data_IF_137753118769
#
_entry.id   IF_137753118769
#
_cell.length_a   1.000
_cell.length_b   1.000
_cell.length_c   1.000
_cell.angle_alpha   90.00
_cell.angle_beta   90.00
_cell.angle_gamma   90.00
#
_symmetry.space_group_name_H-M   'P 1'
#
loop_
_entity.id
_entity.type
_entity.pdbx_description
1 polymer ?
#
# COMPACT_ATOMS: atom_id res chain seq x y z
N UNK A 1 8.15 6.52 -24.24
CA UNK A 1 8.60 7.65 -24.60
C UNK A 1 9.07 8.19 -23.19
N UNK A 2 10.52 8.87 -23.07
CA UNK A 2 11.00 9.29 -21.90
C UNK A 2 9.93 10.18 -21.52
N UNK A 3 9.19 11.40 -22.14
CA UNK A 3 8.56 12.25 -21.29
C UNK A 3 7.47 12.12 -20.76
N UNK A 4 6.61 10.49 -21.01
CA UNK A 4 5.82 9.53 -20.82
C UNK A 4 6.12 9.40 -19.23
N UNK A 5 7.46 8.70 -19.36
CA UNK A 5 7.74 7.89 -17.84
C UNK A 5 7.94 8.98 -17.26
N UNK A 6 8.73 10.10 -17.40
CA UNK A 6 8.73 11.19 -16.89
C UNK A 6 7.22 12.04 -16.13
N UNK A 7 6.40 12.15 -16.59
CA UNK A 7 5.50 12.31 -16.16
C UNK A 7 4.39 11.77 -14.71
N UNK A 8 4.55 10.18 -15.27
CA UNK A 8 4.41 8.85 -14.64
C UNK A 8 5.26 9.44 -13.41
N UNK A 9 6.50 9.34 -13.39
CA UNK A 9 6.98 9.58 -12.38
C UNK A 9 6.80 10.43 -11.04
N UNK A 10 6.34 12.07 -12.14
CA UNK A 10 5.58 12.95 -11.10
C UNK A 10 4.57 12.63 -10.62
N UNK A 11 3.83 12.12 -11.26
CA UNK A 11 2.42 11.62 -10.94
C UNK A 11 2.59 10.76 -9.50
N UNK A 12 3.57 9.68 -9.53
CA UNK A 12 3.37 8.33 -8.52
C UNK A 12 4.02 9.26 -7.27
N UNK A 13 5.03 10.14 -7.58
CA UNK A 13 5.56 10.70 -6.62
C UNK A 13 4.84 11.70 -5.67
N UNK A 14 3.66 12.61 -6.26
CA UNK A 14 3.09 13.21 -5.73
C UNK A 14 1.93 12.36 -5.42
N UNK A 15 1.48 11.35 -5.90
CA UNK A 15 0.63 10.74 -5.45
C UNK A 15 0.96 9.47 -3.64
N UNK A 16 2.25 9.50 -4.18
CA UNK A 16 2.54 8.16 -2.87
C UNK A 16 2.88 9.58 -1.32
N UNK A 17 3.13 10.23 -1.81
CA UNK A 17 3.52 11.63 -0.45
C UNK A 17 2.18 12.20 -0.43
N UNK A 18 1.07 11.71 -0.88
CA UNK A 18 -0.37 12.09 -0.51
C UNK A 18 -0.39 14.02 -1.21
N UNK A 19 -1.92 13.95 -1.59
CA UNK A 19 -2.02 15.56 -1.87
C UNK A 19 -1.96 16.69 -0.18
N UNK A 20 -2.28 15.95 0.31
CA UNK A 20 -2.55 16.29 1.60
C UNK A 20 -1.01 17.28 2.73
N UNK A 21 -0.16 16.09 2.01
CA UNK A 21 1.64 16.51 2.46
C UNK A 21 1.73 17.36 1.01
N UNK A 22 1.50 17.54 -0.15
CA UNK A 22 2.05 18.23 -0.94
C UNK A 22 1.85 19.51 -1.17
N UNK A 23 0.78 19.77 -1.08
CA UNK A 23 -0.36 20.93 -0.36
C UNK A 23 0.18 21.85 0.30
N UNK A 24 0.92 20.98 1.76
CA UNK A 24 0.95 21.84 2.91
C UNK A 24 2.50 21.85 2.84
N UNK A 25 3.51 21.47 1.88
CA UNK A 25 4.97 21.25 1.61
C UNK A 25 4.88 22.73 0.72
N UNK A 26 4.35 23.05 0.13
CA UNK A 26 3.99 23.75 -1.11
C UNK A 26 3.69 25.04 -0.42
N UNK A 27 2.83 25.06 0.72
CA UNK A 27 2.30 26.40 1.12
C UNK A 27 3.41 26.89 2.24
N UNK A 28 3.91 25.85 2.93
CA UNK A 28 5.19 25.98 3.59
C UNK A 28 6.75 26.85 2.37
N UNK A 29 7.00 26.03 1.52
CA UNK A 29 7.70 26.53 0.67
C UNK A 29 7.64 28.56 0.25
N UNK A 30 6.43 28.60 -0.03
CA UNK A 30 5.46 29.79 -0.37
C UNK A 30 5.79 30.63 0.88
N UNK A 31 6.13 30.46 2.01
CA UNK A 31 6.19 31.24 3.42
C UNK A 31 4.27 31.93 3.45
N UNK A 32 3.30 30.87 3.31
CA UNK A 32 1.79 31.66 3.02
C UNK A 32 1.52 31.05 4.53
N UNK A 33 0.95 31.72 5.21
CA UNK A 33 0.38 31.65 6.63
C UNK A 33 -0.97 30.43 6.07
N UNK A 34 -0.97 29.49 6.72
CA UNK A 34 -1.72 28.44 6.35
C UNK A 34 -3.08 28.77 6.98
N UNK A 35 -4.50 28.29 6.39
CA UNK A 35 -5.49 28.96 6.79
C UNK A 35 -6.09 27.58 7.91
N UNK A 36 -6.70 28.27 8.50
CA UNK A 36 -7.50 26.85 9.89
C UNK A 36 -7.79 26.16 9.00
N UNK A 37 -8.42 26.06 7.78
CA UNK A 37 -9.55 24.81 7.25
C UNK A 37 -8.28 23.53 7.06
N UNK A 38 -6.89 24.55 6.47
CA UNK A 38 -5.93 23.47 5.84
C UNK A 38 -5.11 22.66 7.03
N UNK A 39 -4.95 23.43 7.82
CA UNK A 39 -4.57 22.79 9.53
C UNK A 39 -5.33 21.92 10.13
N UNK A 40 -6.84 21.80 9.40
CA UNK A 40 -7.65 20.62 10.49
C UNK A 40 -7.65 19.63 9.60
N UNK A 41 -7.63 19.36 8.19
CA UNK A 41 -7.43 18.65 7.29
C UNK A 41 -5.99 17.83 7.84
N UNK A 42 -4.67 18.77 7.79
CA UNK A 42 -3.57 18.12 8.23
C UNK A 42 -3.51 17.39 9.41
N UNK A 43 -4.30 17.85 10.62
CA UNK A 43 -4.16 17.63 11.97
C UNK A 43 -4.93 16.26 12.08
N UNK A 44 -6.31 16.23 11.21
CA UNK A 44 -7.46 14.84 10.86
C UNK A 44 -5.97 13.39 10.93
N UNK A 45 -5.22 13.90 10.28
CA UNK A 45 -4.32 12.78 10.00
C UNK A 45 -3.20 12.61 11.03
N UNK A 46 -2.72 13.61 11.48
CA UNK A 46 -1.67 13.30 12.64
C UNK A 46 -2.37 14.07 14.03
N UNK A 47 -2.47 13.35 15.17
CA UNK A 47 -2.61 13.58 16.62
C UNK A 47 -1.05 14.33 16.95
N UNK A 48 -1.85 15.85 16.53
CA UNK A 48 -0.27 16.72 16.79
C UNK A 48 -0.31 17.94 16.30
N UNK A 49 0.29 18.56 17.66
CA UNK A 49 0.16 20.58 17.62
C UNK A 49 1.14 21.04 16.18
N UNK A 50 -0.05 22.02 15.83
CA UNK A 50 0.31 22.98 14.82
C UNK A 50 1.81 22.97 14.36
N UNK A 51 2.74 23.36 15.57
CA UNK A 51 3.96 24.02 15.51
C UNK A 51 4.86 22.75 15.09
N UNK A 52 4.64 21.42 15.46
CA UNK A 52 5.25 20.67 15.07
C UNK A 52 5.20 19.61 13.64
N UNK A 53 3.86 20.73 13.06
CA UNK A 53 3.67 19.71 11.73
C UNK A 53 5.00 20.37 10.27
N UNK A 54 5.69 21.82 10.47
CA UNK A 54 6.60 21.70 9.66
C UNK A 54 7.81 20.60 9.66
N UNK A 55 7.92 20.38 11.04
CA UNK A 55 9.04 19.67 11.53
C UNK A 55 8.75 17.98 10.59
N UNK A 56 7.18 17.88 11.29
CA UNK A 56 7.32 16.75 11.03
C UNK A 56 7.14 16.24 8.83
N UNK A 57 6.79 17.29 8.33
CA UNK A 57 6.46 17.75 6.89
C UNK A 57 8.18 17.39 6.34
N UNK A 58 9.29 18.02 6.61
CA UNK A 58 10.42 18.02 6.32
C UNK A 58 11.10 17.15 7.03
N UNK A 59 10.94 16.11 7.99
CA UNK A 59 11.17 14.25 7.93
C UNK A 59 10.77 13.68 7.02
N UNK A 60 9.26 13.74 7.09
CA UNK A 60 8.79 13.21 5.88
C UNK A 60 9.39 13.26 4.37
N UNK A 61 9.80 14.14 3.57
CA UNK A 61 10.28 14.92 2.51
C UNK A 61 11.86 14.33 2.76
N UNK A 62 12.27 14.82 3.61
CA UNK A 62 13.85 14.15 3.84
C UNK A 62 13.86 12.75 3.78
N UNK A 63 13.07 11.94 4.49
CA UNK A 63 13.61 10.52 4.70
C UNK A 63 12.93 9.76 3.13
N UNK A 64 11.58 10.35 2.61
CA UNK A 64 11.50 9.69 1.21
C UNK A 64 12.28 9.60 0.30
N UNK A 65 12.98 10.83 0.35
CA UNK A 65 14.08 11.36 -1.06
C UNK A 65 15.50 10.44 -0.44
N UNK A 66 15.87 10.17 0.72
CA UNK A 66 17.20 9.50 1.46
C UNK A 66 16.47 7.94 1.02
N UNK A 67 15.84 7.24 1.19
CA UNK A 67 15.41 6.17 1.05
C UNK A 67 14.91 5.44 -0.34
N UNK A 68 14.33 6.81 -1.13
CA UNK A 68 14.18 6.63 -2.57
C UNK A 68 15.56 6.79 -3.14
N UNK A 69 16.72 7.55 -2.92
CA UNK A 69 18.10 7.59 -3.38
C UNK A 69 19.04 6.57 -3.15
N UNK A 70 19.16 6.34 -1.77
CA UNK A 70 19.44 4.66 -0.74
C UNK A 70 18.83 3.41 -2.26
N UNK A 71 17.51 3.74 -2.24
CA UNK A 71 17.08 2.37 -3.09
C UNK A 71 17.49 2.24 -4.24
N UNK A 72 17.69 3.79 -4.94
CA UNK A 72 18.39 4.21 -6.50
C UNK A 72 19.51 3.55 -6.67
N UNK A 73 20.60 3.95 -5.40
CA UNK A 73 21.70 3.43 -5.55
C UNK A 73 22.14 2.14 -5.62
N UNK A 74 21.48 1.42 -4.79
CA UNK A 74 21.54 -0.17 -4.45
C UNK A 74 21.11 -0.87 -5.87
N UNK A 75 20.12 -0.26 -6.55
CA UNK A 75 19.17 -0.68 -8.13
C UNK A 75 20.34 -0.46 -9.00
N UNK A 76 20.86 0.61 -8.77
CA UNK A 76 22.09 0.39 -10.05
C UNK A 76 23.38 -0.27 -9.94
N UNK A 77 23.46 -0.80 -8.97
CA UNK A 77 24.65 -2.02 -8.61
C UNK A 77 24.23 -3.00 -9.86
N UNK A 78 23.32 -3.07 -9.88
CA UNK A 78 22.89 -4.46 -10.94
C UNK A 78 22.21 -3.73 -12.32
N UNK A 79 21.48 -2.71 -12.36
CA UNK A 79 21.01 -2.35 -13.24
C UNK A 79 22.29 -1.33 -14.27
N UNK A 80 23.02 -0.68 -14.15
CA UNK A 80 23.85 0.18 -14.60
C UNK A 80 25.09 -0.64 -15.40
N UNK A 81 25.85 -1.83 -15.49
CA UNK A 81 26.06 -2.81 -15.49
C UNK A 81 25.61 -3.76 -16.87
N UNK A 82 23.97 -3.55 -16.97
CA UNK A 82 23.58 -4.38 -17.53
C UNK A 82 22.72 -3.73 -18.79
N UNK A 83 22.64 -2.29 -18.68
CA UNK A 83 22.01 -1.18 -19.50
C UNK A 83 22.65 0.03 -19.56
N UNK A 84 23.99 0.25 -18.82
CA UNK A 84 24.56 0.98 -19.00
C UNK A 84 23.61 2.68 -18.79
N UNK A 85 23.76 3.56 -19.44
CA UNK A 85 23.66 5.11 -19.03
C UNK A 85 21.87 4.66 -18.58
N UNK A 86 20.87 3.84 -19.61
CA UNK A 86 19.76 3.65 -19.51
C UNK A 86 19.73 2.82 -17.83
N UNK A 87 19.84 1.98 -17.30
CA UNK A 87 20.40 1.61 -16.05
C UNK A 87 19.78 2.48 -14.76
N UNK A 88 21.05 4.20 -14.93
CA UNK A 88 20.32 4.91 -13.60
C UNK A 88 19.12 5.27 -13.92
N UNK A 89 18.49 5.45 -15.31
CA UNK A 89 17.23 5.56 -15.64
C UNK A 89 16.27 4.97 -14.71
N UNK A 90 16.19 3.89 -14.98
CA UNK A 90 15.62 2.64 -14.41
C UNK A 90 15.68 2.60 -13.22
N UNK A 91 17.00 2.09 -12.28
CA UNK A 91 16.78 2.29 -10.65
C UNK A 91 16.30 3.54 -10.45
N UNK A 92 15.93 4.90 -10.75
CA UNK A 92 15.64 5.91 -10.11
C UNK A 92 14.00 5.66 -10.24
N UNK A 93 13.42 5.42 -11.01
CA UNK A 93 12.34 4.87 -11.77
C UNK A 93 11.66 3.59 -10.41
N UNK A 94 12.26 2.65 -11.05
CA UNK A 94 12.04 1.60 -9.88
C UNK A 94 12.04 2.35 -8.15
N UNK A 95 12.80 2.69 -7.95
CA UNK A 95 13.44 2.91 -6.48
C UNK A 95 11.98 4.01 -6.09
N UNK A 96 11.80 4.95 -6.54
CA UNK A 96 10.29 6.16 -6.34
C UNK A 96 9.61 5.34 -6.58
N UNK A 97 9.16 4.05 -8.02
CA UNK A 97 7.66 3.55 -8.02
C UNK A 97 7.71 2.60 -6.39
N UNK A 98 8.83 2.04 -6.32
CA UNK A 98 9.00 0.92 -5.03
C UNK A 98 8.26 1.60 -3.53
N UNK A 99 9.03 2.70 -3.47
CA UNK A 99 8.97 4.08 -2.29
C UNK A 99 7.38 3.83 -2.22
N UNK A 100 6.79 4.23 -3.18
CA UNK A 100 5.55 4.86 -3.21
C UNK A 100 4.54 3.90 -3.66
N UNK A 101 4.50 2.73 -3.40
CA UNK A 101 3.53 1.74 -3.65
C UNK A 101 2.88 1.83 -4.95
N UNK A 102 3.80 2.20 -6.36
CA UNK A 102 3.25 1.99 -7.02
C UNK A 102 2.87 1.03 -8.40
N UNK A 103 4.07 -0.10 -8.51
CA UNK A 103 3.60 -0.59 -9.10
C UNK A 103 4.32 -0.54 -10.45
N UNK A 104 4.83 0.16 -11.07
CA UNK A 104 4.76 0.88 -12.40
C UNK A 104 6.39 0.36 -12.87
N UNK A 105 6.77 -0.29 -13.85
CA UNK A 105 7.87 -0.34 -14.07
C UNK A 105 8.25 0.42 -15.90
N UNK A 106 9.80 0.21 -15.96
CA UNK A 106 9.82 0.79 -17.68
C UNK A 106 10.73 -0.52 -18.12
N UNK A 107 10.23 -1.92 -18.14
CA UNK A 107 11.27 -3.00 -18.30
C UNK A 107 11.02 -3.52 -19.36
N UNK A 108 9.63 -2.98 -19.96
CA UNK A 108 8.37 -3.77 -21.10
C UNK A 108 9.25 -3.98 -22.16
N UNK A 109 10.36 -3.25 -22.29
CA UNK A 109 11.15 -3.43 -23.42
C UNK A 109 11.68 -4.95 -23.70
N UNK A 110 11.75 -6.06 -22.55
CA UNK A 110 12.30 -6.81 -22.05
C UNK A 110 11.77 -8.01 -22.49
N UNK A 111 10.45 -7.52 -21.88
CA UNK A 111 9.38 -8.73 -21.72
C UNK A 111 7.71 -7.55 -21.64
N UNK A 112 7.04 -7.61 -22.55
CA UNK A 112 5.52 -6.32 -22.67
C UNK A 112 5.15 -7.37 -21.03
N UNK A 113 4.52 -6.44 -20.11
CA UNK A 113 3.92 -7.01 -19.13
C UNK A 113 4.83 -7.77 -18.28
N UNK A 114 6.06 -7.57 -18.22
CA UNK A 114 6.50 -8.65 -17.60
C UNK A 114 7.32 -8.48 -16.25
N UNK A 115 7.15 -7.01 -16.46
CA UNK A 115 7.37 -6.74 -14.77
C UNK A 115 8.80 -6.94 -14.26
N UNK A 116 9.34 -7.36 -13.04
CA UNK A 116 10.06 -7.81 -12.37
C UNK A 116 10.43 -9.51 -12.55
N UNK A 117 10.07 -9.64 -13.65
CA UNK A 117 9.79 -11.44 -13.87
C UNK A 117 11.36 -12.05 -14.05
N UNK A 118 11.94 -11.46 -15.55
CA UNK A 118 13.40 -11.08 -15.80
C UNK A 118 14.68 -10.87 -13.89
N UNK A 119 13.74 -10.58 -12.85
CA UNK A 119 15.02 -10.23 -12.25
C UNK A 119 14.19 -11.11 -10.48
N UNK A 120 13.50 -12.15 -10.99
CA UNK A 120 13.31 -12.91 -9.83
C UNK A 120 14.05 -13.29 -8.91
N UNK A 121 15.20 -13.72 -9.28
CA UNK A 121 16.14 -14.60 -8.66
C UNK A 121 17.19 -13.78 -8.41
N UNK A 122 17.14 -12.49 -8.61
CA UNK A 122 18.08 -11.63 -8.08
C UNK A 122 18.02 -10.88 -6.69
N UNK A 123 18.74 -11.50 -5.27
CA UNK A 123 18.13 -10.94 -4.38
C UNK A 123 18.74 -9.42 -3.94
N UNK A 124 19.63 -9.04 -4.85
CA UNK A 124 19.89 -7.71 -4.88
C UNK A 124 19.00 -6.49 -5.27
N UNK A 125 17.84 -6.93 -6.12
CA UNK A 125 17.03 -6.15 -6.85
C UNK A 125 15.47 -6.35 -5.83
N UNK A 126 15.53 -7.55 -5.72
CA UNK A 126 13.82 -8.49 -5.22
C UNK A 126 14.05 -7.90 -3.47
N UNK A 127 15.25 -7.66 -2.91
CA UNK A 127 15.36 -7.08 -1.27
C UNK A 127 15.51 -5.72 -1.45
N UNK A 128 15.82 -5.02 -2.55
CA UNK A 128 15.75 -3.86 -2.31
C UNK A 128 14.56 -2.86 -2.66
N UNK A 129 13.84 -3.93 -3.57
CA UNK A 129 12.64 -3.22 -4.18
C UNK A 129 11.46 -3.64 -2.52
N UNK A 130 11.68 -4.82 -2.06
CA UNK A 130 10.58 -5.27 -1.20
C UNK A 130 10.77 -4.38 0.53
N UNK A 131 11.88 -3.84 0.15
CA UNK A 131 12.71 -3.06 1.82
C UNK A 131 12.02 -1.50 1.59
N UNK A 132 11.85 -1.42 -0.22
CA UNK A 132 11.11 0.39 0.00
C UNK A 132 10.01 0.22 -0.52
N UNK A 133 8.92 -0.77 -1.05
CA UNK A 133 7.86 -1.10 -0.44
C UNK A 133 7.42 -1.16 1.04
N UNK A 134 7.81 -1.92 1.92
CA UNK A 134 7.65 -2.22 3.58
C UNK A 134 7.80 -0.97 3.84
N UNK A 135 9.07 0.09 3.97
CA UNK A 135 9.51 1.43 4.23
C UNK A 135 8.45 2.33 3.99
N UNK A 136 7.78 2.67 3.00
CA UNK A 136 6.62 3.22 2.16
C UNK A 136 5.38 2.69 2.93
N UNK A 137 5.31 1.35 2.91
CA UNK A 137 3.56 1.02 3.44
C UNK A 137 3.17 1.06 5.00
N UNK A 138 4.85 1.36 5.60
CA UNK A 138 4.68 1.22 7.07
C UNK A 138 3.63 2.37 7.69
N UNK A 139 3.93 3.65 7.03
CA UNK A 139 3.58 4.86 7.14
C UNK A 139 4.58 5.79 8.22
N UNK A 140 4.13 6.98 7.79
CA UNK A 140 5.17 8.75 8.45
C UNK A 140 5.45 8.59 9.63
N UNK A 141 4.29 8.25 10.43
CA UNK A 141 3.92 8.05 11.90
C UNK A 141 5.16 7.10 12.49
N UNK A 142 4.63 5.83 11.70
CA UNK A 142 5.47 5.09 12.79
C UNK A 142 7.12 5.37 12.48
N UNK A 143 7.45 5.56 11.35
CA UNK A 143 9.02 6.08 10.84
C UNK A 143 9.15 7.57 12.04
N UNK A 144 8.95 8.46 12.23
CA UNK A 144 8.69 9.84 12.93
C UNK A 144 8.43 9.04 14.28
N UNK A 145 7.91 8.22 15.12
CA UNK A 145 7.96 8.06 16.27
C UNK A 145 9.17 6.54 16.49
N UNK A 146 10.04 6.06 15.31
CA UNK A 146 10.96 5.38 15.74
C UNK A 146 11.91 6.44 15.95
N UNK A 147 11.88 7.18 14.71
CA UNK A 147 13.35 8.53 14.63
C UNK A 147 13.41 9.05 15.85
N UNK A 148 12.20 9.63 16.89
CA UNK A 148 12.10 10.20 18.27
C UNK A 148 12.68 9.46 18.95
N UNK A 149 12.29 7.89 18.88
CA UNK A 149 12.30 7.39 20.02
C UNK A 149 14.28 6.75 19.90
N UNK A 150 14.76 7.37 18.93
CA UNK A 150 16.18 7.00 18.37
C UNK A 150 17.00 7.82 19.33
N UNK A 151 16.44 9.13 18.72
CA UNK A 151 16.78 10.79 19.36
C UNK A 151 16.99 10.86 21.09
N UNK A 152 15.89 10.57 21.23
CA UNK A 152 15.72 10.62 22.74
C UNK A 152 16.44 9.74 23.99
N UNK A 153 17.05 8.26 23.26
CA UNK A 153 17.90 7.61 23.49
C UNK A 153 19.41 7.98 23.78
N UNK A 154 19.21 8.84 22.37
CA UNK A 154 20.98 9.40 21.94
C UNK A 154 21.24 10.58 22.98
N UNK A 155 20.06 11.20 23.45
CA UNK A 155 20.23 12.52 23.94
C UNK A 155 19.78 12.62 25.57
N UNK A 156 19.54 11.17 25.75
CA UNK A 156 19.18 10.98 27.75
C UNK A 156 19.85 9.70 27.90
N UNK A 157 21.10 9.55 27.48
CA UNK A 157 21.91 8.18 27.78
C UNK A 157 21.17 7.50 29.05
N UNK A 158 19.93 6.96 29.05
CA UNK A 158 18.87 6.49 30.78
C UNK A 158 17.95 5.61 30.61
N UNK A 159 17.08 5.48 29.12
CA UNK A 159 16.23 4.83 28.84
C UNK A 159 15.93 4.89 27.47
N UNK A 160 15.66 4.09 27.09
CA UNK A 160 14.60 3.90 25.86
C UNK A 160 13.68 4.25 25.82
N UNK A 161 13.03 5.08 24.74
CA UNK A 161 11.98 5.18 24.80
C UNK A 161 10.67 4.36 24.41
N UNK A 162 10.07 3.38 24.81
CA UNK A 162 9.04 2.69 24.11
C UNK A 162 8.22 3.21 22.79
N UNK A 163 8.51 2.22 21.80
CA UNK A 163 7.40 2.99 20.52
C UNK A 163 6.21 3.45 21.09
N UNK A 164 5.38 4.07 20.40
CA UNK A 164 3.84 4.23 20.80
C UNK A 164 2.91 2.66 20.29
N UNK A 165 1.91 2.75 21.10
CA UNK A 165 1.32 1.58 20.64
C UNK A 165 0.46 1.69 19.35
N UNK A 166 0.41 2.71 18.34
CA UNK A 166 0.35 2.56 17.14
C UNK A 166 1.14 1.90 16.39
N UNK A 167 2.30 2.22 16.49
CA UNK A 167 3.33 1.83 16.04
C UNK A 167 3.86 0.55 15.67
N UNK A 168 3.70 -0.14 17.31
CA UNK A 168 3.96 -1.81 18.14
C UNK A 168 2.97 -2.44 16.95
N UNK A 169 1.68 -2.08 17.10
CA UNK A 169 0.39 -3.22 16.02
C UNK A 169 0.78 -2.88 14.87
N UNK A 170 1.45 -1.60 14.30
CA UNK A 170 1.95 -2.06 12.79
C UNK A 170 2.60 -2.85 12.15
N UNK A 171 3.93 -2.49 13.39
CA UNK A 171 5.23 -3.36 12.94
C UNK A 171 4.78 -4.70 13.05
N UNK A 172 3.70 -5.62 14.38
CA UNK A 172 3.29 -6.52 14.34
C UNK A 172 2.30 -7.27 13.36
N UNK A 173 1.51 -6.20 13.26
CA UNK A 173 0.20 -6.79 11.97
C UNK A 173 1.32 -6.64 10.74
N UNK A 174 1.67 -6.17 10.54
CA UNK A 174 3.01 -5.96 8.86
C UNK A 174 4.32 -7.00 8.87
N UNK A 175 4.37 -7.49 9.99
CA UNK A 175 5.22 -8.74 10.37
C UNK A 175 4.83 -10.11 9.87
N UNK A 176 3.51 -10.20 10.64
CA UNK A 176 2.62 -11.27 10.50
C UNK A 176 2.09 -11.49 9.15
N UNK A 177 1.04 -10.55 8.15
CA UNK A 177 0.87 -10.64 7.12
C UNK A 177 1.91 -10.75 6.21
N UNK A 178 3.18 -10.60 6.64
CA UNK A 178 4.28 -10.67 5.44
C UNK A 178 4.57 -12.05 5.70
N UNK A 179 5.00 -12.68 7.04
CA UNK A 179 5.42 -13.92 7.66
C UNK A 179 4.28 -14.85 6.63
N UNK A 180 3.24 -14.77 7.05
CA UNK A 180 1.81 -15.79 6.24
C UNK A 180 1.55 -15.91 4.97
N UNK A 181 1.46 -14.40 4.30
CA UNK A 181 1.52 -14.24 2.98
C UNK A 181 2.57 -15.58 2.66
N UNK A 182 4.12 -14.91 2.84
CA UNK A 182 5.39 -15.83 2.32
C UNK A 182 5.05 -17.24 2.21
N UNK A 183 4.95 -17.79 3.64
CA UNK A 183 4.71 -19.28 4.11
C UNK A 183 3.52 -19.66 3.42
N UNK A 184 2.48 -19.50 2.91
CA UNK A 184 1.32 -19.41 2.12
C UNK A 184 1.37 -19.29 0.90
N UNK A 185 1.83 -18.59 0.30
CA UNK A 185 2.22 -18.33 -1.15
C UNK A 185 3.43 -19.50 -1.92
N UNK A 186 4.36 -19.87 -0.72
CA UNK A 186 5.46 -20.62 -0.85
C UNK A 186 5.27 -22.26 -0.94
N UNK A 187 3.70 -22.49 0.19
CA UNK A 187 3.32 -23.86 0.19
C UNK A 187 2.90 -24.63 -0.90
N UNK A 188 1.57 -23.56 -1.34
CA UNK A 188 1.00 -23.51 -2.27
C UNK A 188 1.42 -23.51 -3.51
N UNK A 189 2.64 -22.33 -4.03
CA UNK A 189 3.48 -22.69 -5.58
C UNK A 189 4.51 -23.30 -5.42
N UNK A 190 4.51 -24.20 -4.55
CA UNK A 190 6.26 -24.67 -4.38
C UNK A 190 5.76 -25.69 -5.42
N UNK A 191 5.32 -26.43 -5.97
CA UNK A 191 5.80 -27.42 -7.36
C UNK A 191 5.14 -26.83 -8.21
N UNK A 192 4.26 -26.04 -8.39
CA UNK A 192 3.58 -25.19 -9.92
C UNK A 192 4.47 -24.41 -10.68
N UNK A 193 4.25 -24.20 -11.61
CA UNK A 193 5.06 -23.68 -12.70
C UNK A 193 5.58 -22.35 -12.26
N UNK A 194 5.20 -22.11 -11.39
CA UNK A 194 5.76 -20.20 -11.05
C UNK A 194 6.91 -20.52 -10.06
N UNK A 195 7.22 -21.69 -9.67
CA UNK A 195 8.43 -22.22 -8.13
C UNK A 195 8.78 -23.22 -8.93
N UNK A 196 8.33 -24.22 -9.68
CA UNK A 196 9.06 -25.60 -10.30
C UNK A 196 10.17 -25.02 -10.82
N UNK A 197 11.34 -26.39 -10.40
CA UNK A 197 12.51 -25.89 -10.63
C UNK A 197 13.52 -24.93 -10.47
N UNK A 198 13.31 -24.26 -9.57
CA UNK A 198 14.04 -23.14 -8.41
C UNK A 198 14.43 -23.38 -7.64
N UNK A 199 15.37 -22.88 -6.91
CA UNK A 199 16.65 -23.14 -5.71
C UNK A 199 15.53 -23.20 -4.59
N UNK A 200 15.78 -23.77 -3.42
CA UNK A 200 14.81 -23.27 -2.12
C UNK A 200 15.35 -21.90 -1.71
N UNK A 201 16.11 -21.48 -1.91
CA UNK A 201 16.25 -19.75 -2.00
C UNK A 201 15.60 -18.82 -2.86
N UNK A 202 15.54 -19.51 -3.87
CA UNK A 202 14.75 -17.88 -4.65
C UNK A 202 13.71 -18.65 -4.70
N UNK A 203 12.68 -20.08 -4.45
CA UNK A 203 11.52 -19.95 -3.94
C UNK A 203 11.62 -19.11 -2.82
N UNK A 204 12.00 -19.14 -1.67
CA UNK A 204 11.59 -18.35 -0.79
C UNK A 204 11.78 -17.12 -0.74
N UNK A 205 12.68 -16.33 -1.55
CA UNK A 205 13.08 -14.79 -1.79
C UNK A 205 11.47 -14.37 -3.00
N UNK A 206 11.02 -14.82 -3.83
CA UNK A 206 9.88 -15.10 -4.51
C UNK A 206 8.93 -15.06 -4.16
N UNK A 207 8.29 -15.78 -2.92
CA UNK A 207 7.29 -15.86 -1.74
C UNK A 207 7.07 -14.54 -0.98
N UNK A 208 8.23 -14.33 -0.82
CA UNK A 208 8.64 -13.05 0.01
C UNK A 208 7.66 -11.81 -1.11
N UNK A 209 8.71 -11.56 -1.89
CA UNK A 209 8.49 -10.76 -2.82
C UNK A 209 7.39 -10.80 -3.27
N UNK A 210 6.70 -11.92 -3.91
CA UNK A 210 5.12 -11.89 -3.94
C UNK A 210 3.87 -11.64 -2.80
N UNK A 211 4.45 -11.76 -1.45
CA UNK A 211 3.55 -11.52 -0.49
C UNK A 211 3.92 -10.04 -0.10
N UNK A 212 5.50 -9.61 -0.33
CA UNK A 212 5.14 -8.37 0.16
C UNK A 212 4.74 -7.01 -0.79
N UNK A 213 4.28 -7.15 -2.21
CA UNK A 213 4.26 -6.82 -3.01
C UNK A 213 2.26 -6.78 -3.63
N UNK A 214 1.98 -7.57 -2.93
CA UNK A 214 0.41 -8.30 -2.83
C UNK A 214 -0.16 -7.01 -1.48
N UNK A 215 0.73 -6.43 -0.44
CA UNK A 215 0.30 -5.29 0.06
C UNK A 215 0.37 -3.72 -0.67
N UNK A 216 -0.46 -3.97 -1.83
CA UNK A 216 -0.18 -2.32 -2.56
C UNK A 216 0.75 -1.84 -2.86
N UNK A 217 1.39 -3.18 -3.34
CA UNK A 217 2.96 -2.52 -4.26
C UNK A 217 2.82 -2.61 -6.10
N UNK A 218 2.06 -3.91 -5.98
CA UNK A 218 1.97 -4.03 -7.46
C UNK A 218 2.76 -4.57 -8.35
N UNK A 219 4.34 -4.52 -7.98
CA UNK A 219 5.39 -5.66 -8.72
C UNK A 219 5.18 -7.15 -8.51
N UNK A 220 5.62 -7.31 -10.00
CA UNK A 220 5.14 -9.35 -10.22
C UNK A 220 6.74 -9.91 -10.11
N UNK A 221 6.90 -10.72 -9.55
CA UNK A 221 7.97 -11.17 -9.65
C UNK A 221 7.71 -12.95 -10.67
N UNK A 222 6.26 -13.27 -10.65
CA UNK A 222 5.64 -14.42 -11.13
C UNK A 222 4.64 -13.81 -12.29
N UNK A 223 4.51 -15.08 -13.40
CA UNK A 223 3.27 -14.42 -14.04
C UNK A 223 2.03 -14.97 -12.79
N UNK A 224 1.54 -13.73 -12.85
CA UNK A 224 0.23 -13.94 -11.39
C UNK A 224 -0.73 -15.04 -12.23
N UNK A 225 -0.85 -14.87 -13.75
CA UNK A 225 -2.06 -15.70 -14.42
C UNK A 225 -1.78 -17.48 -13.87
N UNK A 226 -0.48 -17.56 -14.34
CA UNK A 226 -0.13 -18.92 -14.17
C UNK A 226 0.00 -19.23 -12.76
N UNK A 227 -0.32 -18.52 -11.90
CA UNK A 227 -0.39 -19.42 -10.30
C UNK A 227 -1.95 -19.78 -10.07
N UNK A 228 -1.94 -20.90 -9.02
CA UNK A 228 -3.02 -21.41 -8.64
C UNK A 228 -4.25 -20.86 -7.89
N UNK A 229 -5.65 -21.16 -8.75
CA UNK A 229 -6.83 -20.17 -7.98
C UNK A 229 -6.81 -20.42 -6.74
N UNK A 230 -6.06 -20.71 -5.95
CA UNK A 230 -6.31 -20.86 -4.09
C UNK A 230 -5.13 -19.99 -3.74
N UNK A 231 -4.05 -19.75 -4.77
CA UNK A 231 -2.84 -18.90 -4.53
C UNK A 231 -3.30 -17.06 -4.74
N UNK A 232 -4.26 -17.46 -5.86
CA UNK A 232 -4.97 -15.94 -6.33
C UNK A 232 -5.75 -15.57 -5.01
N UNK A 233 -6.92 -16.40 -4.55
CA UNK A 233 -7.82 -16.16 -3.42
C UNK A 233 -6.81 -15.63 -2.60
N UNK A 234 -5.58 -16.14 -1.86
CA UNK A 234 -4.91 -16.16 -0.63
C UNK A 234 -4.21 -14.38 -1.14
N UNK A 235 -3.53 -14.02 -2.34
CA UNK A 235 -3.05 -13.05 -3.11
C UNK A 235 -4.03 -11.50 -3.06
N UNK A 236 -5.33 -11.94 -3.60
CA UNK A 236 -7.06 -11.09 -2.96
C UNK A 236 -6.67 -10.59 -1.27
N UNK A 237 -7.09 -11.64 -0.74
CA UNK A 237 -7.19 -11.42 0.89
C UNK A 237 -5.73 -10.56 1.33
N UNK A 238 -4.73 -10.56 0.74
CA UNK A 238 -3.43 -9.83 1.27
C UNK A 238 -3.73 -8.56 0.53
N UNK A 239 -4.11 -8.09 -0.51
CA UNK A 239 -4.64 -7.23 -1.11
C UNK A 239 -5.43 -6.19 -0.63
N UNK A 240 -6.86 -7.22 -0.20
CA UNK A 240 -7.48 -6.06 0.17
C UNK A 240 -7.06 -5.82 1.84
N UNK A 241 -6.52 -6.41 2.61
CA UNK A 241 -5.43 -5.49 3.64
C UNK A 241 -4.09 -4.54 3.38
N UNK A 242 -4.98 -3.83 3.38
CA UNK A 242 -3.38 -2.50 2.70
C UNK A 242 -2.77 -2.13 3.47
N UNK A 243 -2.17 -1.23 3.09
CA UNK A 243 -1.20 -0.42 3.76
C UNK A 243 -1.69 0.09 5.26
N UNK A 244 -0.39 0.07 6.10
CA UNK A 244 -0.76 1.15 7.60
C UNK A 244 -1.65 2.36 7.53
N UNK A 245 -2.16 3.06 8.18
CA UNK A 245 -2.34 4.55 8.63
C UNK A 245 -1.39 5.40 8.22
N UNK A 246 -1.34 6.45 7.44
CA UNK A 246 -0.11 7.53 6.78
C UNK A 246 1.28 6.63 6.04
N UNK A 247 0.47 5.61 5.33
CA UNK A 247 1.51 4.78 4.39
C UNK A 247 1.09 5.06 2.90
N UNK A 248 1.89 4.82 1.91
CA UNK A 248 1.37 5.07 0.88
C UNK A 248 0.70 4.70 -0.26
N UNK A 249 0.24 3.37 0.61
CA UNK A 249 -0.46 2.40 -0.45
C UNK A 249 -2.10 2.73 0.20
N UNK A 250 -2.98 2.13 -0.40
CA UNK A 250 -4.45 2.28 0.03
C UNK A 250 -5.34 0.98 0.38
N UNK A 251 -6.70 0.47 -0.12
CA UNK A 251 -6.97 -0.30 1.04
C UNK A 251 -7.29 -0.36 2.41
N UNK A 252 -8.01 -1.12 3.13
CA UNK A 252 -8.20 -1.38 4.43
C UNK A 252 -6.61 -1.50 5.18
N UNK A 253 -7.15 -0.36 6.14
CA UNK A 253 -5.69 -0.17 6.94
C UNK A 253 -5.07 -1.74 8.32
N UNK A 254 -4.10 -1.68 8.07
CA UNK A 254 -3.66 -2.59 9.16
C UNK A 254 -4.39 -2.60 10.09
N UNK A 255 -4.17 -1.07 11.01
CA UNK A 255 -5.37 -0.95 12.22
C UNK A 255 -6.57 -1.71 12.27
N UNK A 256 -6.96 -0.95 10.67
CA UNK A 256 -9.04 -1.57 10.94
C UNK A 256 -8.90 -3.33 11.04
N UNK A 257 -7.99 -3.87 10.92
CA UNK A 257 -7.72 -5.31 10.83
C UNK A 257 -7.96 -5.99 11.82
N UNK A 258 -6.58 -5.11 12.93
CA UNK A 258 -6.76 -5.62 14.24
C UNK A 258 -7.83 -5.24 14.78
N UNK A 259 -8.20 -4.20 15.02
CA UNK A 259 -9.76 -3.90 15.98
C UNK A 259 -10.69 -4.93 14.85
N UNK A 260 -10.82 -5.05 13.84
CA UNK A 260 -11.68 -6.34 13.71
C UNK A 260 -11.59 -7.86 14.18
N UNK A 261 -10.20 -8.13 14.09
CA UNK A 261 -9.67 -9.62 14.83
C UNK A 261 -9.85 -9.02 16.65
N UNK A 262 -9.35 -8.06 17.15
CA UNK A 262 -9.76 -8.25 18.26
C UNK A 262 -11.56 -7.66 18.68
N UNK A 263 -12.47 -7.63 18.08
CA UNK A 263 -13.88 -7.49 18.10
C UNK A 263 -14.42 -8.50 18.17
N UNK A 264 -13.98 -9.53 16.80
CA UNK A 264 -14.15 -11.14 16.79
C UNK A 264 -13.83 -11.92 18.04
N UNK A 265 -12.75 -11.70 18.74
CA UNK A 265 -12.36 -12.56 19.69
C UNK A 265 -13.22 -12.20 21.12
N UNK A 266 -13.61 -10.32 20.68
CA UNK A 266 -13.81 -10.11 22.51
C UNK A 266 -15.62 -11.13 22.70
N UNK A 267 -16.34 -10.74 21.07
CA UNK A 267 -17.67 -11.17 21.08
C UNK A 267 -17.66 -13.28 21.08
N UNK A 268 -16.34 -14.04 20.82
CA UNK A 268 -16.17 -15.19 21.06
C UNK A 268 -15.92 -15.64 22.24
N UNK A 269 -15.23 -14.61 23.53
CA UNK A 269 -15.14 -14.65 24.53
C UNK A 269 -16.43 -14.31 25.39
N UNK A 270 -17.30 -13.72 25.04
CA UNK A 270 -18.61 -13.44 25.45
C UNK A 270 -18.09 -11.72 26.29
N UNK A 271 -16.81 -11.15 25.90
CA UNK A 271 -16.30 -9.76 26.52
C UNK A 271 -17.31 -8.73 25.41
N UNK A 272 -17.53 -7.59 26.49
CA UNK A 272 -18.13 -6.25 25.99
C UNK A 272 -17.36 -5.38 25.61
N UNK A 273 -15.73 -5.75 25.25
CA UNK A 273 -14.81 -4.47 24.85
C UNK A 273 -13.75 -5.55 24.15
N UNK A 274 -14.14 -4.73 23.07
CA UNK A 274 -12.72 -5.00 22.50
C UNK A 274 -11.52 -4.71 23.69
N UNK A 275 -10.17 -5.60 23.12
CA UNK A 275 -9.14 -4.92 24.15
C UNK A 275 -7.87 -5.75 23.23
N UNK A 276 -6.69 -4.88 23.08
CA UNK A 276 -5.10 -5.31 22.88
C UNK A 276 -4.19 -4.64 23.76
N UNK A 277 -3.38 -5.78 24.31
CA UNK A 277 -2.45 -5.32 25.37
C UNK A 277 -2.64 -4.30 26.56
N UNK A 278 -3.85 -4.88 27.04
CA UNK A 278 -4.41 -4.35 28.01
C UNK A 278 -4.74 -3.05 27.53
N UNK A 279 -5.33 -2.52 26.63
CA UNK A 279 -5.58 -1.27 26.36
C UNK A 279 -7.27 -1.61 25.42
N UNK A 280 -8.65 -1.22 25.82
CA UNK A 280 -9.70 -0.95 25.02
C UNK A 280 -9.76 -0.09 23.87
N UNK A 281 -10.37 -0.54 22.93
CA UNK A 281 -11.18 -0.13 21.98
C UNK A 281 -12.32 1.14 22.05
N UNK A 282 -12.36 2.19 22.12
CA UNK A 282 -13.24 2.71 21.90
C UNK A 282 -14.61 2.38 20.79
N UNK A 283 -15.71 1.90 22.02
CA UNK A 283 -16.96 1.66 20.65
C UNK A 283 -17.37 2.20 19.08
N UNK A 284 -16.77 3.32 19.23
CA UNK A 284 -16.76 4.54 18.07
C UNK A 284 -15.65 3.97 16.95
N UNK A 285 -14.70 3.39 17.34
CA UNK A 285 -13.76 3.30 16.61
C UNK A 285 -14.12 1.78 15.74
N UNK A 286 -14.58 0.58 17.00
CA UNK A 286 -15.22 -0.57 16.49
C UNK A 286 -16.10 -0.46 15.38
N UNK A 287 -17.39 0.51 15.67
CA UNK A 287 -18.14 0.45 14.64
C UNK A 287 -17.69 1.22 13.24
N UNK A 288 -16.52 2.10 13.85
CA UNK A 288 -16.46 2.90 11.96
C UNK A 288 -15.13 1.77 11.16
N UNK A 289 -14.43 0.59 12.10
CA UNK A 289 -13.78 -0.16 11.75
C UNK A 289 -14.80 -1.27 10.74
N UNK A 290 -15.78 -1.54 11.20
CA UNK A 290 -17.16 -2.45 10.70
C UNK A 290 -17.62 -1.77 9.61
N UNK A 291 -17.83 -0.79 9.49
CA UNK A 291 -18.32 0.18 8.32
C UNK A 291 -17.19 0.24 7.49
N UNK A 292 -16.27 0.45 7.56
CA UNK A 292 -15.10 0.50 6.49
C UNK A 292 -14.98 -0.82 5.88
N UNK A 293 -14.93 -1.79 6.50
CA UNK A 293 -14.93 -3.36 6.29
C UNK A 293 -15.60 -3.46 5.49
N UNK A 294 -17.22 -3.67 5.52
CA UNK A 294 -18.53 -3.85 5.35
C UNK A 294 -18.65 -2.80 3.66
N UNK A 295 -18.71 -1.52 4.11
CA UNK A 295 -18.59 -0.67 2.87
C UNK A 295 -17.29 -1.20 1.10
N UNK A 296 -15.65 -1.41 2.07
CA UNK A 296 -15.39 -2.04 1.20
C UNK A 296 -15.28 -3.49 0.78
N UNK A 297 -15.84 -4.35 1.30
CA UNK A 297 -16.33 -5.53 0.80
C UNK A 297 -17.54 -5.74 0.02
N UNK A 298 -18.48 -4.65 -0.11
CA UNK A 298 -19.65 -4.43 -0.70
C UNK A 298 -19.10 -3.85 -2.20
N UNK A 299 -18.43 -2.79 -1.83
CA UNK A 299 -18.12 -2.49 -3.10
C UNK A 299 -17.13 -3.54 -4.30
N UNK A 300 -16.16 -3.72 -3.60
CA UNK A 300 -15.70 -4.89 -4.59
C UNK A 300 -16.47 -6.03 -4.78
N UNK A 301 -17.72 -6.77 -4.23
CA UNK A 301 -18.71 -7.73 -4.63
C UNK A 301 -19.66 -6.91 -5.39
N UNK A 302 -19.91 -5.78 -5.06
CA UNK A 302 -20.82 -5.18 -6.40
C UNK A 302 -20.52 -5.20 -7.71
N UNK A 303 -18.84 -4.17 -7.72
CA UNK A 303 -17.96 -4.14 -8.98
C UNK A 303 -17.40 -5.62 -9.47
N UNK A 304 -17.00 -6.65 -8.58
CA UNK A 304 -16.68 -7.83 -9.34
C UNK A 304 -17.88 -8.53 -9.89
N UNK A 305 -19.34 -8.45 -9.55
CA UNK A 305 -20.20 -9.05 -10.05
C UNK A 305 -20.67 -7.83 -11.24
N UNK A 306 -20.79 -6.70 -11.41
CA UNK A 306 -20.79 -6.29 -12.32
C UNK A 306 -19.82 -6.67 -13.68
N UNK A 307 -18.29 -6.65 -13.22
CA UNK A 307 -17.13 -7.04 -14.15
C UNK A 307 -17.58 -8.27 -14.63
N UNK A 308 -18.14 -9.49 -13.84
CA UNK A 308 -18.45 -11.14 -14.23
C UNK A 308 -19.57 -10.98 -15.53
N UNK A 309 -20.74 -10.04 -15.48
CA UNK A 309 -21.67 -9.87 -16.20
C UNK A 309 -21.30 -9.32 -17.53
N UNK A 310 -20.05 -8.48 -17.45
CA UNK A 310 -19.82 -7.71 -18.82
C UNK A 310 -18.71 -8.61 -19.41
N UNK A 311 -18.31 -9.26 -18.90
CA UNK A 311 -16.70 -10.28 -19.31
C UNK A 311 -17.26 -11.52 -19.20
N UNK A 312 -18.21 -12.36 -19.72
CA UNK A 312 -18.30 -13.59 -19.29
C UNK A 312 -17.73 -14.86 -19.48
N UNK A 313 -16.28 -14.32 -20.53
CA UNK A 313 -15.04 -14.96 -20.72
C UNK A 313 -13.73 -15.50 -19.94
N UNK A 314 -13.91 -14.08 -18.82
CA UNK A 314 -12.94 -13.95 -17.82
C UNK A 314 -13.38 -15.12 -16.88
N UNK A 315 -12.32 -15.80 -15.96
CA UNK A 315 -12.15 -16.53 -15.04
C UNK A 315 -12.83 -15.44 -13.82
N UNK A 316 -13.88 -15.30 -13.16
CA UNK A 316 -14.18 -15.09 -11.59
C UNK A 316 -13.10 -14.74 -10.72
N UNK A 317 -12.25 -15.59 -10.36
CA UNK A 317 -11.22 -15.23 -9.81
C UNK A 317 -10.25 -14.16 -10.14
N UNK A 318 -10.15 -14.52 -11.73
CA UNK A 318 -9.15 -13.10 -12.18
C UNK A 318 -9.99 -11.71 -12.20
N UNK A 319 -11.23 -11.83 -12.28
CA UNK A 319 -12.25 -10.55 -12.17
C UNK A 319 -11.52 -9.93 -10.57
N UNK A 320 -12.15 -10.90 -9.70
CA UNK A 320 -12.08 -10.42 -8.53
C UNK A 320 -10.72 -10.03 -8.04
N UNK A 321 -9.25 -10.94 -8.32
CA UNK A 321 -7.88 -10.47 -8.12
C UNK A 321 -8.17 -9.10 -8.83
N UNK A 322 -8.55 -8.90 -9.94
CA UNK A 322 -8.30 -7.26 -10.83
C UNK A 322 -9.29 -6.40 -10.09
N UNK A 323 -10.03 -6.32 -9.62
CA UNK A 323 -11.20 -5.73 -8.58
C UNK A 323 -10.84 -5.08 -7.69
N UNK A 324 -10.44 -5.85 -6.47
CA UNK A 324 -9.37 -5.85 -5.26
C UNK A 324 -8.58 -5.09 -5.76
N UNK A 325 -7.28 -5.76 -6.86
CA UNK A 325 -6.33 -4.74 -6.80
C UNK A 325 -6.86 -3.59 -7.21
N UNK A 326 -7.43 -2.83 -7.96
CA UNK A 326 -7.93 -1.84 -7.92
C UNK A 326 -8.28 -0.66 -7.10
N UNK A 327 -9.30 -1.86 -6.55
CA UNK A 327 -9.33 -1.25 -4.93
C UNK A 327 -8.82 -1.40 -3.26
N UNK A 328 -7.72 -2.13 -3.99
CA UNK A 328 -6.43 -2.03 -2.92
C UNK A 328 -5.23 -1.13 -3.22
N UNK A 329 -5.56 -0.46 -4.26
CA UNK A 329 -4.68 0.63 -5.12
C UNK A 329 -3.41 -0.34 -5.39
N UNK A 330 -3.48 -1.33 -5.41
CA UNK A 330 -2.41 -2.51 -5.81
C UNK A 330 -1.48 -2.96 -6.91
N UNK A 331 -2.50 -2.88 -8.09
CA UNK A 331 -1.95 -2.42 -9.47
C UNK A 331 -1.62 -4.07 -10.05
N UNK A 332 -1.84 -5.25 -9.27
CA UNK A 332 -1.48 -6.63 -9.99
C UNK A 332 -2.26 -7.10 -10.68
N UNK A 333 -2.17 -7.67 -11.76
CA UNK A 333 -2.90 -8.36 -12.53
C UNK A 333 -2.63 -9.09 -13.44
N UNK A 334 -3.60 -10.62 -13.34
CA UNK A 334 -3.56 -11.24 -13.91
C UNK A 334 -3.81 -11.39 -15.48
N UNK A 335 -3.53 -10.72 -16.12
CA UNK A 335 -3.21 -9.78 -17.26
C UNK A 335 -4.51 -9.78 -18.22
N UNK A 336 -5.67 -9.26 -17.11
CA UNK A 336 -6.67 -9.42 -17.89
C UNK A 336 -7.04 -8.22 -18.17
N UNK A 337 -6.60 -6.91 -17.45
CA UNK A 337 -6.92 -5.28 -17.67
C UNK A 337 -6.45 -5.03 -19.28
N UNK A 338 -5.51 -5.50 -19.95
CA UNK A 338 -5.76 -5.39 -21.62
C UNK A 338 -7.08 -5.69 -22.29
N UNK A 339 -7.43 -6.50 -21.77
CA UNK A 339 -8.49 -7.41 -22.58
C UNK A 339 -9.80 -7.09 -22.16
N UNK A 340 -9.99 -5.97 -21.18
CA UNK A 340 -11.55 -5.97 -20.43
C UNK A 340 -12.32 -4.66 -21.60
N UNK A 341 -13.21 -4.75 -21.47
CA UNK A 341 -14.18 -3.64 -22.43
C UNK A 341 -14.37 -2.70 -21.47
N UNK A 342 -14.43 -1.15 -22.31
CA UNK A 342 -14.59 0.00 -21.89
C UNK A 342 -15.55 0.21 -20.43
N UNK A 343 -16.61 0.04 -20.24
CA UNK A 343 -17.21 -0.21 -18.75
C UNK A 343 -16.79 -0.44 -17.65
N UNK A 344 -15.69 -1.89 -18.10
CA UNK A 344 -15.13 -2.93 -17.20
C UNK A 344 -13.95 -2.11 -16.79
N UNK A 345 -13.36 -1.05 -17.29
CA UNK A 345 -12.25 0.32 -17.36
C UNK A 345 -12.68 0.85 -16.35
N UNK A 346 -14.17 1.42 -16.57
CA UNK A 346 -14.54 2.65 -15.92
C UNK A 346 -14.94 2.03 -14.58
N UNK A 347 -15.28 0.93 -14.43
CA UNK A 347 -15.78 0.68 -12.63
C UNK A 347 -14.34 0.00 -12.13
N UNK A 348 -13.42 0.02 -12.68
CA UNK A 348 -11.75 -0.24 -12.03
C UNK A 348 -11.19 1.34 -11.41
N UNK A 349 -11.18 1.90 -12.27
CA UNK A 349 -11.08 3.24 -12.36
C UNK A 349 -11.70 4.02 -11.12
N UNK A 350 -12.95 4.03 -10.80
CA UNK A 350 -13.71 4.52 -9.70
C UNK A 350 -13.40 3.77 -8.62
N UNK A 351 -12.87 1.94 -8.67
CA UNK A 351 -12.82 1.03 -7.76
C UNK A 351 -11.16 2.03 -7.20
N UNK A 352 -10.01 2.65 -8.10
CA UNK A 352 -8.91 2.71 -7.37
C UNK A 352 -9.13 4.48 -6.94
N UNK A 353 -10.02 4.93 -7.22
CA UNK A 353 -10.33 6.36 -6.44
C UNK A 353 -10.67 5.96 -5.16
N UNK A 354 -12.35 5.45 -5.08
CA UNK A 354 -12.63 4.97 -3.97
C UNK A 354 -12.03 3.81 -2.77
N UNK A 355 -10.84 3.04 -3.23
CA UNK A 355 -10.02 2.62 -2.46
C UNK A 355 -8.72 3.53 -1.87
N UNK A 356 -8.43 4.91 -2.95
CA UNK A 356 -7.33 5.52 -2.27
C UNK A 356 -7.78 6.89 -1.46
N UNK A 357 -9.34 7.18 -1.60
CA UNK A 357 -9.76 8.43 -0.58
C UNK A 357 -10.23 7.71 0.68
N UNK A 358 -10.65 6.18 0.58
CA UNK A 358 -11.48 5.27 1.84
C UNK A 358 -12.98 5.59 1.38
N UNK A 359 -13.60 4.06 1.58
CA UNK A 359 -14.92 4.35 1.64
C UNK A 359 -15.66 4.96 2.79
N UNK A 360 -15.53 5.05 3.97
CA UNK A 360 -16.06 6.03 4.59
C UNK A 360 -15.98 7.68 4.53
N UNK A 361 -14.60 7.84 3.53
CA UNK A 361 -14.68 9.30 3.62
C UNK A 361 -15.56 10.12 2.47
N UNK A 362 -15.78 8.77 1.35
CA UNK A 362 -16.69 9.14 0.10
C UNK A 362 -17.86 9.01 0.83
N UNK A 363 -18.50 7.91 1.73
CA UNK A 363 -19.61 8.32 2.20
C UNK A 363 -20.45 9.07 2.83
N UNK A 364 -19.23 10.15 4.24
CA UNK A 364 -19.37 11.26 4.39
C UNK A 364 -19.40 12.42 3.63
N UNK A 365 -18.53 12.55 2.40
CA UNK A 365 -19.32 13.54 1.40
C UNK A 365 -20.31 13.69 0.93
N UNK A 366 -20.58 12.38 0.20
CA UNK A 366 -22.04 12.53 -0.22
C UNK A 366 -22.84 12.46 0.73
N UNK A 367 -23.06 12.25 2.24
CA UNK A 367 -23.89 12.61 3.01
C UNK A 367 -23.92 14.10 3.48
N UNK A 368 -22.80 15.13 3.81
CA UNK A 368 -22.75 16.12 3.69
C UNK A 368 -23.36 16.95 2.55
N UNK A 369 -22.99 16.58 1.40
CA UNK A 369 -23.49 17.62 0.24
C UNK A 369 -25.24 17.32 0.39
N UNK A 370 -25.68 15.95 0.87
CA UNK A 370 -27.36 15.87 0.99
C UNK A 370 -27.90 16.81 1.72
N UNK A 371 -27.22 17.24 3.51
CA UNK A 371 -27.56 18.02 4.49
C UNK A 371 -27.87 19.36 4.18
N UNK A 372 -26.47 20.00 2.95
CA UNK A 372 -26.52 21.22 2.47
C UNK A 372 -27.61 21.64 1.74
N UNK A 373 -28.19 20.69 0.67
CA UNK A 373 -29.39 20.69 0.11
C UNK A 373 -30.66 20.87 0.39
N UNK A 374 -30.84 20.05 1.64
CA UNK A 374 -31.57 19.76 2.65
C UNK A 374 -32.35 21.14 3.61
N UNK A 375 -31.05 21.82 4.13
CA UNK A 375 -31.15 22.72 4.90
C UNK A 375 -31.31 23.81 4.40
N UNK A 376 -31.56 24.53 2.92
CA UNK A 376 -32.22 25.46 2.13
C UNK A 376 -33.60 25.69 1.61
N UNK A 377 -34.32 25.15 2.38
CA UNK A 377 -35.89 25.34 2.99
C UNK A 377 -36.71 25.98 3.60
#
# INVERSE_FOLDING_TARGET
>A
NTLGQVVILVLIQVGGLGLVTLTTGVTLLLRKKMGLRNLKLATENTNGDAANMNELLRLILLFTFTCEFVGAVLLMIRFVPLYSGQGVWISVFLAVSAYCNAGFDILGFLKPCGNLIPFAEDPLVCLTIAGLIIIGGIGFIVISDIYRAKLHTQAHRQKRMPLSFHSRIVLLVTGLLLLVGTVLILLLEYNNVTLAGKSFGSKVLISFFQSVSARTAGFASVDIATELDFTKIVTILLMFIGASPGGTGGGIKTTTLLVLICTVRAVLHGDEEATFAHRRFEKFTVYRALAIAAMALLLVMVAGGAISVLEPQASTVDVFLEVTSAFGTVGTSANLTPTLSAPSKIILIFLMFAGRVGPVSLGMAVSLKHRHDSGAC
#
